data_IF_281403021927
#
_entry.id   IF_281403021927
#
_cell.length_a   1.000
_cell.length_b   1.000
_cell.length_c   1.000
_cell.angle_alpha   90.00
_cell.angle_beta   90.00
_cell.angle_gamma   90.00
#
_symmetry.space_group_name_H-M   'P 1'
#
loop_
_entity.id
_entity.type
_entity.pdbx_description
1 polymer ?
#
# COMPACT_ATOMS: atom_id res chain seq x y z
N UNK A 1 -0.05 -12.58 -26.15
CA UNK A 1 -0.56 -13.42 -24.79
C UNK A 1 -1.04 -12.53 -24.17
N UNK A 2 -2.67 -12.09 -23.83
CA UNK A 2 -2.24 -11.47 -22.70
C UNK A 2 -2.12 -11.61 -21.37
N UNK A 3 -0.97 -11.11 -20.56
CA UNK A 3 -1.03 -11.70 -18.99
C UNK A 3 -2.69 -11.41 -18.55
N UNK A 4 -3.06 -12.45 -18.02
CA UNK A 4 -4.06 -12.36 -16.53
C UNK A 4 -3.54 -10.81 -15.54
N UNK A 5 -4.34 -10.03 -15.71
CA UNK A 5 -4.07 -8.73 -15.34
C UNK A 5 -4.73 -8.72 -13.77
N UNK A 6 -3.81 -9.32 -12.80
CA UNK A 6 -4.39 -9.97 -12.04
C UNK A 6 -4.04 -8.30 -11.02
N UNK A 7 -4.75 -7.89 -9.95
CA UNK A 7 -4.54 -6.70 -8.96
C UNK A 7 -2.98 -6.97 -8.07
N UNK A 8 -2.29 -5.62 -8.34
CA UNK A 8 -0.95 -5.96 -7.76
C UNK A 8 -1.21 -4.19 -7.25
N UNK A 9 -0.27 -4.10 -5.93
CA UNK A 9 -0.23 -2.62 -5.24
C UNK A 9 1.37 -2.63 -4.48
N UNK A 10 1.65 -1.47 -4.82
CA UNK A 10 3.24 -1.06 -4.02
C UNK A 10 2.90 0.11 -3.58
N UNK A 11 2.32 0.73 -2.48
CA UNK A 11 1.99 1.41 -1.65
C UNK A 11 3.13 1.99 -0.46
N UNK A 12 3.69 3.30 -0.26
CA UNK A 12 4.40 3.73 0.79
C UNK A 12 3.33 4.91 0.78
N UNK A 13 3.01 4.93 2.64
CA UNK A 13 2.33 6.59 2.66
C UNK A 13 3.04 7.07 4.01
N UNK A 14 3.45 8.28 4.40
CA UNK A 14 3.50 8.52 5.84
C UNK A 14 2.52 9.60 5.92
N UNK A 15 1.72 9.77 6.76
CA UNK A 15 0.55 10.70 7.17
C UNK A 15 0.44 11.00 8.57
N UNK A 16 0.01 12.37 8.56
CA UNK A 16 -0.17 13.09 9.90
C UNK A 16 -1.04 12.49 10.95
N UNK A 17 -2.08 11.89 10.63
CA UNK A 17 -3.33 11.41 11.08
C UNK A 17 -3.67 9.86 10.18
N UNK A 18 -4.68 9.04 10.54
CA UNK A 18 -5.23 7.87 9.47
C UNK A 18 -5.46 8.36 7.98
N UNK A 19 -4.72 7.57 7.32
CA UNK A 19 -5.20 7.82 5.66
C UNK A 19 -6.46 8.05 5.11
N UNK A 20 -6.77 7.03 5.37
CA UNK A 20 -8.07 6.74 5.13
C UNK A 20 -9.12 8.18 5.67
N UNK A 21 -8.98 9.13 6.78
CA UNK A 21 -9.22 10.02 7.01
C UNK A 21 -9.10 11.22 6.08
N UNK A 22 -7.77 11.46 5.48
CA UNK A 22 -7.25 12.58 4.52
C UNK A 22 -7.64 12.03 3.14
N UNK A 23 -6.95 10.57 2.79
CA UNK A 23 -7.88 10.43 1.13
C UNK A 23 -8.85 10.66 0.97
N UNK A 24 -9.08 11.49 -0.22
CA UNK A 24 -11.12 11.90 -0.19
C UNK A 24 -10.83 11.87 -2.04
N UNK A 25 -12.05 11.94 -2.56
CA UNK A 25 -12.46 12.11 -3.84
C UNK A 25 -12.48 13.48 -4.03
N UNK A 26 -11.78 13.92 -5.50
CA UNK A 26 -11.47 15.25 -6.30
C UNK A 26 -9.85 15.90 -5.48
N UNK A 27 -8.93 15.02 -5.08
CA UNK A 27 -7.76 15.46 -4.31
C UNK A 27 -6.89 14.95 -6.03
N UNK A 28 -6.18 16.10 -6.40
CA UNK A 28 -5.28 16.35 -7.48
C UNK A 28 -3.76 16.47 -6.88
N UNK A 29 -2.87 15.89 -7.22
CA UNK A 29 -1.79 15.78 -6.77
C UNK A 29 -0.99 16.82 -7.35
N UNK A 30 -0.29 18.37 -6.99
CA UNK A 30 0.76 18.81 -7.27
C UNK A 30 2.21 18.06 -7.42
N UNK A 31 2.46 18.65 -9.03
CA UNK A 31 3.49 17.90 -9.44
C UNK A 31 4.81 17.98 -8.77
N UNK A 32 4.73 19.09 -8.23
CA UNK A 32 6.49 19.37 -7.77
C UNK A 32 6.39 19.25 -6.16
N UNK A 33 5.32 18.94 -5.66
CA UNK A 33 5.52 18.53 -4.16
C UNK A 33 5.59 16.88 -4.07
N UNK A 34 4.70 16.40 -5.49
CA UNK A 34 4.43 14.56 -5.15
C UNK A 34 5.90 14.52 -5.45
N UNK A 35 6.77 15.50 -6.47
CA UNK A 35 8.41 14.91 -7.18
C UNK A 35 8.83 14.65 -5.85
N UNK A 36 9.19 15.92 -4.99
CA UNK A 36 9.71 16.05 -4.04
C UNK A 36 9.30 14.81 -2.17
N UNK A 37 8.04 14.47 -2.62
CA UNK A 37 7.90 13.12 -2.08
C UNK A 37 8.48 12.08 -1.98
N UNK A 38 8.10 12.00 -3.52
CA UNK A 38 8.89 10.37 -4.28
C UNK A 38 10.72 10.66 -4.06
N UNK A 39 11.02 11.35 -4.10
CA UNK A 39 12.53 11.69 -4.23
C UNK A 39 12.71 11.45 -2.91
N UNK A 40 12.43 11.78 -1.82
CA UNK A 40 12.53 11.12 -0.81
C UNK A 40 12.65 9.85 -0.36
N UNK A 41 11.71 9.05 -0.79
CA UNK A 41 11.73 7.71 -0.93
C UNK A 41 13.05 7.28 -2.02
N UNK A 42 13.05 7.67 -2.79
CA UNK A 42 13.91 7.23 -4.03
C UNK A 42 15.20 8.60 -4.41
N UNK A 43 15.85 8.49 -3.48
CA UNK A 43 16.37 9.62 -3.65
C UNK A 43 17.75 9.46 -5.13
N UNK A 44 17.59 10.25 -5.94
CA UNK A 44 18.59 10.30 -7.60
C UNK A 44 17.40 9.36 -8.55
N UNK A 45 16.50 8.35 -8.16
CA UNK A 45 15.32 7.95 -9.03
C UNK A 45 14.59 8.02 -9.64
N UNK A 46 13.91 9.73 -9.23
CA UNK A 46 13.25 9.75 -10.01
C UNK A 46 13.51 10.83 -10.99
N UNK A 47 13.01 10.20 -12.12
CA UNK A 47 13.24 11.31 -13.76
C UNK A 47 12.47 11.76 -13.96
N UNK A 48 11.95 12.08 -15.80
CA UNK A 48 11.04 12.66 -15.98
C UNK A 48 9.71 12.68 -15.87
N UNK A 49 8.95 13.72 -15.75
CA UNK A 49 7.36 13.56 -15.75
C UNK A 49 6.55 12.39 -16.76
N UNK A 50 6.20 11.95 -16.34
CA UNK A 50 4.71 11.00 -16.75
C UNK A 50 3.48 11.54 -16.97
N UNK A 51 2.55 10.58 -17.91
CA UNK A 51 1.32 10.75 -17.52
C UNK A 51 0.44 11.10 -15.62
N UNK A 52 -0.16 11.71 -15.26
CA UNK A 52 -0.88 11.47 -13.77
C UNK A 52 -1.81 10.06 -14.35
N UNK A 53 -2.05 9.87 -13.27
CA UNK A 53 -3.18 8.80 -13.10
C UNK A 53 -4.08 8.59 -12.02
N UNK A 54 -5.04 8.33 -12.00
CA UNK A 54 -5.98 8.07 -10.72
C UNK A 54 -5.30 6.89 -9.79
N UNK A 55 -5.37 7.15 -8.53
CA UNK A 55 -4.88 6.58 -7.75
C UNK A 55 -5.67 4.76 -7.64
N UNK A 56 -6.48 4.80 -8.58
CA UNK A 56 -6.94 2.73 -8.84
C UNK A 56 -6.01 2.52 -9.75
N UNK A 57 -5.50 3.17 -10.49
CA UNK A 57 -3.89 2.66 -11.50
C UNK A 57 -2.60 2.90 -11.10
N UNK A 58 -2.49 4.28 -10.25
CA UNK A 58 -1.11 4.37 -9.98
C UNK A 58 -0.95 3.65 -8.95
N UNK A 59 -1.41 2.57 -7.73
CA UNK A 59 -1.21 1.49 -7.59
C UNK A 59 -0.16 0.26 -7.73
N UNK A 60 -0.39 0.41 -9.01
CA UNK A 60 -0.12 -0.99 -9.89
C UNK A 60 1.09 0.08 -11.03
N UNK A 61 2.20 0.32 -10.01
CA UNK A 61 3.50 1.43 -10.89
C UNK A 61 3.81 0.89 -11.62
N UNK A 62 3.70 -0.04 -11.99
CA UNK A 62 5.17 -1.09 -13.34
C UNK A 62 6.22 -0.20 -13.12
N UNK A 63 6.91 0.49 -13.90
CA UNK A 63 8.31 0.86 -14.56
C UNK A 63 8.40 2.24 -14.04
N UNK A 64 7.44 2.70 -13.16
CA UNK A 64 7.23 4.23 -12.95
C UNK A 64 6.93 3.99 -11.35
N UNK A 65 7.16 5.42 -11.04
CA UNK A 65 6.51 6.04 -9.58
C UNK A 65 5.58 7.30 -9.28
N UNK A 66 4.48 6.62 -9.13
CA UNK A 66 3.34 7.97 -8.72
C UNK A 66 3.43 7.97 -7.38
N UNK A 67 3.21 9.26 -7.35
CA UNK A 67 3.08 10.14 -5.81
C UNK A 67 2.13 11.17 -5.67
N UNK A 68 1.73 11.30 -4.55
CA UNK A 68 0.86 12.55 -4.22
C UNK A 68 1.38 13.29 -2.98
N UNK A 69 1.20 14.01 -2.52
CA UNK A 69 1.50 15.14 -1.36
C UNK A 69 0.29 16.21 -1.00
N UNK A 70 -0.38 15.60 0.05
CA UNK A 70 -1.36 16.32 -0.01
C UNK A 70 -1.46 17.15 1.72
N UNK A 71 -2.42 18.05 1.96
CA UNK A 71 -2.29 18.20 3.73
C UNK A 71 -2.25 17.09 4.68
N UNK A 72 -0.69 17.01 5.33
CA UNK A 72 -1.26 16.02 6.46
C UNK A 72 -0.74 14.30 5.70
N UNK A 73 -0.31 14.40 4.44
CA UNK A 73 -0.15 13.12 3.48
C UNK A 73 0.85 13.15 2.75
N UNK A 74 1.99 12.06 2.50
CA UNK A 74 2.74 11.89 0.94
C UNK A 74 1.95 10.83 1.22
N UNK A 75 1.93 9.96 -0.06
CA UNK A 75 1.71 9.13 -0.96
C UNK A 75 3.06 8.62 -2.08
N UNK A 76 3.26 7.20 -2.01
CA UNK A 76 4.31 6.79 -3.40
C UNK A 76 4.21 5.31 -3.58
N UNK A 77 3.56 5.41 -4.85
CA UNK A 77 3.39 3.74 -5.39
C UNK A 77 4.76 3.87 -6.44
N UNK A 78 5.56 2.51 -6.09
CA UNK A 78 6.90 2.25 -6.45
C UNK A 78 7.18 1.07 -6.22
N UNK A 79 7.46 -0.28 -7.23
CA UNK A 79 8.15 -1.14 -6.49
C UNK A 79 9.88 -1.48 -6.20
N UNK A 80 9.93 -0.15 -6.67
CA UNK A 80 11.20 0.46 -5.38
C UNK A 80 11.69 0.12 -4.40
N UNK A 81 10.64 1.00 -3.43
CA UNK A 81 10.16 1.35 -2.19
C UNK A 81 9.71 0.03 -1.36
N UNK A 82 9.53 -1.33 -2.30
CA UNK A 82 8.99 -2.57 -1.35
C UNK A 82 9.91 -3.52 -1.83
N UNK A 83 10.57 -3.73 -3.16
CA UNK A 83 11.37 -4.69 -3.70
C UNK A 83 12.56 -4.52 -3.24
N UNK A 84 13.21 -3.03 -2.88
CA UNK A 84 14.76 -2.74 -3.25
C UNK A 84 15.63 -2.83 -1.67
N UNK A 85 15.04 -3.45 -1.07
CA UNK A 85 15.53 -3.68 0.49
C UNK A 85 15.47 -5.11 1.11
N UNK A 86 15.18 -6.15 0.25
CA UNK A 86 15.47 -7.37 0.78
C UNK A 86 14.26 -7.59 2.27
N UNK A 87 13.33 -8.57 1.78
CA UNK A 87 13.03 -9.33 2.93
C UNK A 87 13.87 -9.36 4.71
N UNK A 88 13.70 -7.90 5.05
CA UNK A 88 13.99 -8.15 6.75
C UNK A 88 13.16 -7.16 7.57
N UNK A 89 11.79 -6.82 8.16
CA UNK A 89 11.24 -5.98 8.64
C UNK A 89 11.00 -6.07 10.12
N UNK A 90 11.89 -6.81 10.77
CA UNK A 90 11.39 -7.14 12.12
C UNK A 90 11.70 -5.73 13.20
N UNK A 91 12.30 -5.12 13.03
CA UNK A 91 12.67 -3.89 13.15
C UNK A 91 13.24 -2.50 12.10
N UNK A 92 12.60 -1.20 12.79
CA UNK A 92 12.91 0.06 12.32
C UNK A 92 11.94 0.19 10.67
N UNK A 93 11.60 1.27 10.60
CA UNK A 93 10.99 1.91 9.29
C UNK A 93 11.64 2.12 8.43
N UNK A 94 12.20 1.55 7.53
CA UNK A 94 12.69 1.97 5.97
C UNK A 94 12.34 3.03 5.68
N UNK A 95 11.13 3.32 5.52
CA UNK A 95 10.80 4.75 4.84
C UNK A 95 10.97 6.08 5.67
N UNK A 96 11.56 6.69 4.96
CA UNK A 96 11.47 8.13 5.96
C UNK A 96 10.32 9.18 5.35
N UNK A 97 9.70 9.36 5.88
CA UNK A 97 8.10 10.71 5.27
C UNK A 97 8.53 11.90 6.67
N UNK A 98 8.04 12.89 6.38
CA UNK A 98 7.45 13.89 7.06
C UNK A 98 6.78 13.96 8.36
N UNK A 99 5.72 13.10 8.17
CA UNK A 99 4.47 12.65 9.12
C UNK A 99 5.00 11.52 10.17
N UNK A 100 4.28 11.55 11.09
CA UNK A 100 4.26 10.87 12.73
C UNK A 100 3.96 9.22 12.01
N UNK A 101 3.27 8.92 11.62
CA UNK A 101 2.88 7.40 10.59
C UNK A 101 3.23 7.11 9.79
N UNK A 102 4.06 5.82 8.89
CA UNK A 102 4.21 5.11 8.06
C UNK A 102 3.48 3.85 7.84
N UNK A 103 2.88 3.67 6.46
CA UNK A 103 2.28 2.52 6.16
C UNK A 103 2.63 1.85 4.76
N UNK A 104 3.11 0.48 4.71
CA UNK A 104 3.44 -0.35 4.09
C UNK A 104 2.05 -0.93 2.94
N UNK A 105 1.71 -0.90 2.27
CA UNK A 105 0.82 -1.91 1.60
C UNK A 105 1.15 -2.72 0.03
N UNK A 106 1.26 -3.95 0.17
CA UNK A 106 1.91 -4.54 -1.09
C UNK A 106 0.80 -6.12 -1.41
N UNK A 107 0.30 -6.34 -2.10
CA UNK A 107 -0.36 -7.27 -2.71
C UNK A 107 -0.01 -7.37 -4.40
N UNK A 108 0.06 -8.70 -4.41
CA UNK A 108 0.25 -9.37 -5.92
C UNK A 108 -0.70 -10.49 -5.93
N UNK A 109 -1.53 -10.43 -6.61
CA UNK A 109 -2.43 -11.47 -6.76
C UNK A 109 -2.07 -12.73 -7.87
N UNK A 110 -1.12 -12.66 -8.82
CA UNK A 110 -0.51 -13.66 -9.48
C UNK A 110 0.12 -14.76 -8.25
N UNK A 111 0.72 -14.44 -7.53
CA UNK A 111 1.29 -15.36 -6.81
C UNK A 111 0.53 -15.55 -5.30
N UNK A 112 -0.33 -15.00 -5.09
CA UNK A 112 -1.36 -14.95 -3.62
C UNK A 112 -0.27 -14.27 -2.78
N UNK A 113 0.43 -12.97 -2.72
CA UNK A 113 0.78 -12.82 -1.64
C UNK A 113 0.38 -11.50 -0.95
N UNK A 114 0.24 -10.90 0.11
CA UNK A 114 0.18 -9.84 0.45
C UNK A 114 1.55 -8.96 1.52
N UNK A 115 1.60 -7.62 1.71
CA UNK A 115 2.37 -7.94 3.11
C UNK A 115 2.21 -5.99 3.30
N UNK A 116 1.86 -6.08 4.46
CA UNK A 116 1.27 -4.74 5.37
C UNK A 116 1.80 -4.06 6.23
N UNK A 117 2.07 -3.17 6.71
CA UNK A 117 2.62 -2.44 7.91
C UNK A 117 2.54 -1.47 8.19
N UNK A 118 2.61 -0.86 9.76
CA UNK A 118 2.09 0.12 10.20
C UNK A 118 3.65 0.53 11.17
N UNK A 119 4.27 2.04 11.55
CA UNK A 119 4.99 2.44 12.29
C UNK A 119 4.40 3.66 12.62
N UNK A 120 4.77 3.63 13.71
CA UNK A 120 4.68 5.18 14.43
C UNK A 120 6.05 5.80 14.99
N UNK A 121 6.28 7.00 14.44
CA UNK A 121 7.70 7.80 14.44
C UNK A 121 9.26 6.93 14.01
N UNK A 122 8.66 5.68 13.30
CA UNK A 122 9.73 4.71 12.84
C UNK A 122 9.77 3.18 13.66
N UNK A 123 8.86 3.55 14.73
CA UNK A 123 8.74 2.13 15.64
C UNK A 123 7.44 1.39 14.97
N UNK A 124 7.93 -0.30 14.54
CA UNK A 124 6.80 -0.99 14.23
C UNK A 124 5.80 -0.98 14.91
N UNK A 125 4.90 -0.96 14.83
CA UNK A 125 3.04 -1.31 15.59
C UNK A 125 2.54 -2.27 15.15
N UNK A 126 2.46 -2.79 13.82
CA UNK A 126 1.91 -4.00 13.02
C UNK A 126 2.41 -4.22 11.86
N UNK A 127 2.98 -5.39 11.78
CA UNK A 127 3.35 -6.10 10.27
C UNK A 127 2.60 -7.37 10.40
N UNK A 128 2.36 -7.48 8.95
CA UNK A 128 2.41 -8.77 8.47
C UNK A 128 2.54 -9.35 7.28
N UNK A 129 2.86 -10.14 6.27
CA UNK A 129 2.92 -10.91 5.78
C UNK A 129 2.28 -12.36 5.11
N UNK A 130 1.66 -12.12 4.42
CA UNK A 130 0.83 -14.21 3.96
C UNK A 130 1.11 -13.98 2.43
N UNK A 131 1.41 -15.60 2.92
CA UNK A 131 1.08 -15.78 1.24
C UNK A 131 0.38 -17.09 1.14
N UNK A 132 0.09 -17.53 0.19
CA UNK A 132 -0.57 -19.18 0.08
C UNK A 132 0.38 -20.57 0.16
N UNK A 133 1.65 -20.08 -0.43
CA UNK A 133 2.64 -21.24 -0.50
C UNK A 133 3.21 -21.23 0.95
N UNK A 134 3.14 -20.00 1.37
CA UNK A 134 4.28 -19.85 2.83
C UNK A 134 3.71 -19.45 3.92
N UNK A 135 2.52 -19.70 4.19
CA UNK A 135 1.60 -19.11 5.29
C UNK A 135 1.61 -17.82 5.89
N UNK A 136 1.99 -17.45 7.31
CA UNK A 136 1.82 -15.78 7.42
C UNK A 136 2.90 -15.77 8.54
N UNK A 137 3.70 -14.50 8.68
CA UNK A 137 4.14 -14.38 9.38
C UNK A 137 3.47 -12.79 9.94
N UNK A 138 4.09 -12.30 11.10
CA UNK A 138 2.90 -11.04 11.75
C UNK A 138 4.09 -11.10 12.72
N UNK A 139 4.17 -9.33 13.13
CA UNK A 139 4.50 -8.77 14.53
C UNK A 139 3.85 -7.85 14.91
N UNK A 140 3.39 -7.44 15.89
CA UNK A 140 2.76 -6.63 16.87
C UNK A 140 1.34 -6.31 16.79
N UNK A 141 1.03 -5.98 17.55
CA UNK A 141 -1.05 -5.85 18.11
C UNK A 141 -1.45 -6.36 16.71
N UNK A 142 -2.73 -7.02 16.36
CA UNK A 142 -3.68 -6.94 15.11
C UNK A 142 -4.57 -5.72 15.32
N UNK A 143 -4.75 -5.26 14.21
CA UNK A 143 -5.88 -4.18 14.01
C UNK A 143 -6.83 -4.68 14.23
N UNK A 144 -8.47 -3.66 14.14
CA UNK A 144 -9.61 -4.58 14.80
C UNK A 144 -9.95 -5.07 13.50
N UNK A 145 -9.84 -4.30 12.50
CA UNK A 145 -10.05 -5.41 10.70
C UNK A 145 -9.69 -6.49 10.72
N UNK A 146 -8.72 -6.93 11.21
CA UNK A 146 -8.09 -8.09 11.12
C UNK A 146 -8.74 -9.66 11.85
N UNK A 147 -9.05 -8.95 13.21
CA UNK A 147 -9.72 -9.94 13.84
C UNK A 147 -10.65 -11.60 13.46
N UNK A 148 -11.90 -11.14 12.39
CA UNK A 148 -12.19 -11.90 12.04
C UNK A 148 -11.07 -13.03 10.92
N UNK A 149 -10.26 -12.08 10.51
CA UNK A 149 -9.22 -13.37 9.63
C UNK A 149 -8.88 -14.00 10.71
N UNK A 150 -7.96 -13.57 11.76
CA UNK A 150 -7.38 -14.42 12.96
C UNK A 150 -8.49 -15.98 13.77
N UNK A 151 -9.82 -14.87 13.74
CA UNK A 151 -10.69 -16.16 14.08
C UNK A 151 -11.07 -17.28 13.65
N UNK A 152 -10.40 -17.21 11.62
CA UNK A 152 -11.08 -18.33 10.93
C UNK A 152 -12.51 -17.94 10.18
N UNK A 153 -13.28 -16.98 10.56
CA UNK A 153 -14.24 -16.53 9.94
C UNK A 153 -13.69 -16.62 8.66
N UNK A 154 -13.25 -16.03 7.91
CA UNK A 154 -13.03 -16.39 6.33
C UNK A 154 -12.04 -16.90 5.95
N UNK A 155 -11.46 -18.64 6.90
CA UNK A 155 -11.01 -19.82 6.22
C UNK A 155 -10.97 -19.97 4.93
N UNK A 156 -9.90 -20.59 4.16
CA UNK A 156 -10.07 -21.19 3.38
C UNK A 156 -9.39 -22.70 3.04
N UNK A 157 -10.56 -23.73 2.80
CA UNK A 157 -9.51 -25.02 2.53
C UNK A 157 -8.59 -24.72 1.34
N UNK A 158 -7.25 -25.40 2.20
CA UNK A 158 -5.98 -25.61 1.38
C UNK A 158 -4.92 -24.77 1.08
N UNK A 159 -4.81 -23.75 2.09
CA UNK A 159 -3.76 -23.10 2.19
C UNK A 159 -2.97 -23.05 3.31
N UNK A 160 -1.65 -22.36 3.27
CA UNK A 160 -0.85 -22.58 4.55
C UNK A 160 -1.19 -21.06 5.34
N UNK A 161 -1.82 -20.32 5.05
CA UNK A 161 -2.24 -19.01 5.66
C UNK A 161 -3.52 -19.86 5.96
N UNK A 162 -4.14 -18.76 7.23
CA UNK A 162 -5.52 -19.01 8.07
C UNK A 162 -6.53 -18.53 7.26
N UNK A 163 -6.36 -18.02 6.26
CA UNK A 163 -7.39 -17.23 5.16
C UNK A 163 -6.65 -17.03 4.06
N UNK A 164 -7.58 -16.43 2.96
CA UNK A 164 -7.03 -16.12 1.20
C UNK A 164 -5.87 -14.71 1.59
N UNK A 165 -4.95 -14.59 1.16
CA UNK A 165 -3.84 -13.44 1.50
C UNK A 165 -4.58 -12.02 0.82
N UNK A 166 -5.55 -12.34 -0.59
CA UNK A 166 -5.82 -11.52 -1.57
C UNK A 166 -6.94 -10.43 -0.55
N UNK A 167 -7.77 -11.29 -0.08
CA UNK A 167 -8.78 -10.54 1.08
C UNK A 167 -8.47 -10.21 1.85
N UNK A 168 -7.30 -10.60 2.59
CA UNK A 168 -6.70 -10.04 4.14
C UNK A 168 -6.02 -7.98 3.45
N UNK A 169 -5.20 -8.33 1.90
CA UNK A 169 -5.19 -7.54 1.36
C UNK A 169 -6.19 -6.35 0.98
N UNK A 170 -7.22 -6.62 0.57
CA UNK A 170 -7.94 -5.92 0.18
C UNK A 170 -8.57 -5.37 1.19
N UNK A 171 -9.05 -5.79 2.51
CA UNK A 171 -9.46 -5.11 3.86
C UNK A 171 -8.35 -4.34 4.63
N UNK A 172 -6.97 -4.58 4.14
CA UNK A 172 -6.14 -3.67 5.04
C UNK A 172 -6.07 -2.78 3.91
N UNK A 173 -6.11 -2.38 2.55
CA UNK A 173 -6.42 -1.27 1.58
C UNK A 173 -7.41 -0.42 2.38
N UNK A 174 -8.94 -0.70 2.18
CA UNK A 174 -9.85 -0.35 3.21
C UNK A 174 -9.32 0.19 3.74
N UNK A 175 -9.05 -0.56 5.50
CA UNK A 175 -8.98 -0.18 7.07
C UNK A 175 -7.96 1.17 6.72
N UNK A 176 -6.33 0.95 6.21
CA UNK A 176 -5.26 1.70 6.12
C UNK A 176 -5.69 2.99 5.25
N UNK A 177 -6.50 2.47 3.88
CA UNK A 177 -6.17 3.95 3.28
C UNK A 177 -7.63 4.46 2.53
N UNK A 178 -8.89 3.66 2.96
CA UNK A 178 -10.20 4.26 3.01
C UNK A 178 -10.64 3.44 1.51
N UNK A 179 -9.82 2.80 0.83
CA UNK A 179 -10.18 2.37 -0.77
C UNK A 179 -10.00 0.98 -0.84
N UNK A 180 -10.74 0.19 -1.40
CA UNK A 180 -10.60 -1.19 -2.08
C UNK A 180 -9.90 -1.42 -3.77
N UNK A 181 -9.27 -2.63 -4.09
CA UNK A 181 -9.33 -2.88 -5.61
C UNK A 181 -9.94 -3.86 -6.70
N UNK A 182 -10.11 -4.51 -5.79
CA UNK A 182 -11.57 -5.82 -6.21
C UNK A 182 -12.37 -5.84 -5.38
N UNK A 183 -12.31 -5.50 -4.41
CA UNK A 183 -12.91 -5.49 -2.98
C UNK A 183 -12.49 -6.99 -1.79
N UNK A 184 -13.05 -6.34 -0.73
CA UNK A 184 -12.97 -7.33 0.65
C UNK A 184 -14.69 -7.28 1.37
N UNK A 185 -14.82 -8.70 1.70
CA UNK A 185 -16.26 -8.64 2.44
C UNK A 185 -16.18 -7.48 3.44
N UNK A 186 -17.47 -7.33 3.92
CA UNK A 186 -18.01 -6.23 5.12
C UNK A 186 -16.73 -4.93 4.99
N UNK A 187 -16.40 -4.89 3.92
CA UNK A 187 -15.38 -2.85 3.51
C UNK A 187 -16.03 -2.51 2.51
N UNK A 188 -16.45 -1.65 2.85
CA UNK A 188 -16.78 -0.69 2.61
C UNK A 188 -16.32 0.57 1.56
N UNK A 189 -15.77 1.26 0.62
CA UNK A 189 -14.60 1.89 0.52
C UNK A 189 -15.36 3.31 0.55
N UNK A 190 -14.40 3.97 1.57
CA UNK A 190 -14.70 5.87 2.39
C UNK A 190 -14.68 6.59 0.54
N UNK A 191 -13.91 6.14 -0.49
CA UNK A 191 -14.13 7.06 -1.59
C UNK A 191 -13.71 6.00 -3.13
N UNK A 192 -14.06 6.88 -4.10
CA UNK A 192 -13.61 6.17 -5.29
C UNK A 192 -12.08 6.71 -5.75
N UNK A 193 -11.36 5.42 -5.57
CA UNK A 193 -10.04 5.72 -5.44
C UNK A 193 -9.73 6.23 -7.58
N UNK A 194 -11.13 6.00 -8.07
CA UNK A 194 -10.29 6.88 -9.69
C UNK A 194 -10.72 8.61 -9.49
N UNK A 195 -11.04 8.72 -8.41
CA UNK A 195 -11.33 10.54 -7.73
C UNK A 195 -9.92 11.20 -7.55
N UNK A 196 -9.18 10.42 -7.12
CA UNK A 196 -7.90 10.93 -6.57
C UNK A 196 -6.70 11.06 -7.98
N UNK A 197 -6.04 11.71 -7.91
CA UNK A 197 -5.05 11.85 -8.98
C UNK A 197 -3.68 12.22 -8.69
N UNK A 198 -2.60 11.12 -8.82
CA UNK A 198 -1.15 10.81 -8.60
C UNK A 198 -0.28 11.34 -9.98
N UNK A 199 0.83 12.33 -9.30
CA UNK A 199 1.40 12.40 -10.23
C UNK A 199 2.59 11.31 -11.08
N UNK A 200 2.14 10.88 -11.88
CA UNK A 200 3.53 9.68 -12.65
C UNK A 200 4.66 10.52 -13.21
N UNK A 201 5.79 9.61 -12.56
CA UNK A 201 7.22 9.78 -12.88
C UNK A 201 8.30 9.23 -13.42
N UNK A 202 8.81 8.91 -14.47
CA UNK A 202 9.65 7.55 -14.86
C UNK A 202 10.60 7.55 -13.76
N UNK A 203 11.16 5.89 -13.42
CA UNK A 203 12.37 5.45 -13.01
C UNK A 203 13.29 5.86 -13.66
N UNK A 204 14.86 5.95 -13.17
CA UNK A 204 16.21 6.24 -13.50
C UNK A 204 17.44 5.25 -12.92
#
# INVERSE_FOLDING_TARGET
MGEAMGAKNAIVVSAAADPAEILRAGLVAEPDSARRAAERRLPGRVGQRLADLPLADAVNPRDAVYAGAFDGLEIVCAWEVVNGRGTDYPDGCPWVGPYRWTYLHVMQSAVDVVEFGVWDRGKLQRWVAASIEHGTAQEGEPLAFERPYWAGEYDVDHSAAPFHPMRLGEAALGALFGFVQEGAPDVDPRFDPFEVTLAGFALT
#
